data_IF_253594317223
#
_entry.id   IF_253594317223
#
_cell.length_a   1.000
_cell.length_b   1.000
_cell.length_c   1.000
_cell.angle_alpha   90.00
_cell.angle_beta   90.00
_cell.angle_gamma   90.00
#
_symmetry.space_group_name_H-M   'P 1'
#
loop_
_entity.id
_entity.type
_entity.pdbx_description
1 polymer ?
#
# COMPACT_ATOMS: atom_id res chain seq x y z
N UNK A 1 -28.81 -42.72 14.63
CA UNK A 1 -29.04 -41.88 13.43
C UNK A 1 -27.86 -40.86 13.31
N UNK A 2 -26.61 -41.18 12.44
CA UNK A 2 -25.81 -40.75 12.64
C UNK A 2 -25.82 -39.29 11.72
N UNK A 3 -25.32 -38.16 12.17
CA UNK A 3 -25.63 -36.97 11.30
C UNK A 3 -24.21 -36.73 10.39
N UNK A 4 -24.06 -37.23 9.18
CA UNK A 4 -23.54 -36.83 8.09
C UNK A 4 -23.43 -35.46 8.38
N UNK A 5 -22.22 -34.87 8.97
CA UNK A 5 -21.82 -33.13 8.37
C UNK A 5 -21.54 -32.96 7.08
N UNK A 6 -22.41 -32.87 6.05
CA UNK A 6 -21.92 -32.58 4.88
C UNK A 6 -20.72 -31.50 4.60
N UNK A 7 -19.50 -32.20 4.84
CA UNK A 7 -18.54 -30.88 4.43
C UNK A 7 -18.25 -30.16 3.43
N UNK A 8 -18.86 -29.35 3.68
CA UNK A 8 -19.01 -27.66 2.68
C UNK A 8 -17.63 -27.52 2.27
N UNK A 9 -17.57 -27.76 0.80
CA UNK A 9 -16.22 -27.57 0.52
C UNK A 9 -16.11 -26.00 0.70
N UNK A 10 -14.43 -25.66 0.99
CA UNK A 10 -14.31 -24.16 1.49
C UNK A 10 -14.31 -23.22 0.33
N UNK A 11 -15.08 -22.58 0.72
CA UNK A 11 -15.30 -21.39 -0.35
C UNK A 11 -13.69 -21.22 -0.89
N UNK A 12 -13.59 -20.69 -2.06
CA UNK A 12 -11.96 -20.34 -3.10
C UNK A 12 -12.16 -19.39 -3.22
N UNK A 13 -11.08 -18.10 -2.73
CA UNK A 13 -11.29 -16.89 -2.80
C UNK A 13 -9.49 -17.15 -4.02
N UNK A 14 -9.68 -16.55 -4.95
CA UNK A 14 -8.62 -16.48 -5.60
C UNK A 14 -8.15 -14.77 -5.70
N UNK A 15 -7.05 -14.31 -5.43
CA UNK A 15 -6.22 -13.05 -5.30
C UNK A 15 -5.56 -12.92 -6.82
N UNK A 16 -5.64 -11.72 -7.35
CA UNK A 16 -5.09 -11.57 -8.88
C UNK A 16 -4.23 -9.94 -8.60
N UNK A 17 -3.17 -10.68 -8.63
CA UNK A 17 -1.93 -9.59 -7.94
C UNK A 17 -0.95 -9.50 -9.41
N UNK A 18 -0.58 -7.94 -9.51
CA UNK A 18 0.35 -8.17 -10.83
C UNK A 18 2.21 -8.13 -10.53
N UNK A 19 2.41 -8.22 -9.26
CA UNK A 19 3.73 -8.80 -8.74
C UNK A 19 3.26 -9.95 -7.63
N UNK A 20 4.25 -10.68 -6.94
CA UNK A 20 4.33 -11.26 -5.68
C UNK A 20 4.96 -10.82 -4.68
N UNK A 21 5.92 -10.00 -5.21
CA UNK A 21 6.12 -8.57 -4.10
C UNK A 21 5.26 -8.12 -3.58
N UNK A 22 4.15 -7.64 -4.56
CA UNK A 22 3.33 -6.59 -3.97
C UNK A 22 2.01 -7.45 -3.18
N UNK A 23 2.10 -8.68 -3.39
CA UNK A 23 0.90 -9.77 -2.89
C UNK A 23 1.79 -10.13 -1.53
N UNK A 24 2.79 -10.35 -0.72
CA UNK A 24 3.84 -10.80 0.04
C UNK A 24 3.90 -9.44 1.56
N UNK A 25 3.89 -7.76 0.49
CA UNK A 25 4.25 -6.80 1.55
C UNK A 25 2.64 -6.77 1.67
N UNK A 26 1.76 -6.31 0.73
CA UNK A 26 0.50 -5.62 1.22
C UNK A 26 -0.88 -6.57 1.45
N UNK A 27 -0.82 -7.71 1.00
CA UNK A 27 -1.97 -8.95 1.27
C UNK A 27 -1.77 -9.72 2.07
N UNK A 28 -0.93 -10.33 2.14
CA UNK A 28 -0.16 -11.67 3.14
C UNK A 28 -1.21 -11.78 4.58
N UNK A 29 -1.32 -10.05 5.09
CA UNK A 29 -2.31 -10.20 6.64
C UNK A 29 -3.81 -10.74 5.78
N UNK A 30 -4.26 -9.72 4.81
CA UNK A 30 -5.51 -9.95 4.38
C UNK A 30 -5.36 -11.76 4.05
N UNK A 31 -4.94 -11.82 3.40
CA UNK A 31 -4.77 -13.71 3.14
C UNK A 31 -5.17 -14.32 4.01
N UNK A 32 -3.72 -14.30 4.74
CA UNK A 32 -4.06 -15.24 5.76
C UNK A 32 -5.33 -14.99 7.07
N UNK A 33 -5.91 -14.19 7.61
CA UNK A 33 -7.33 -13.89 8.01
C UNK A 33 -8.49 -14.47 6.77
N UNK A 34 -8.55 -14.06 5.84
CA UNK A 34 -9.11 -15.39 4.91
C UNK A 34 -9.03 -16.57 5.39
N UNK A 35 -7.77 -17.31 5.01
CA UNK A 35 -7.76 -18.69 5.41
C UNK A 35 -7.94 -18.99 6.54
N UNK A 36 -7.65 -18.17 7.74
CA UNK A 36 -8.32 -18.44 9.66
C UNK A 36 -9.58 -18.53 9.36
N UNK A 37 -10.50 -17.59 8.41
CA UNK A 37 -11.75 -17.85 8.46
C UNK A 37 -12.44 -19.00 7.48
N UNK A 38 -11.88 -19.83 7.06
CA UNK A 38 -12.14 -20.64 6.53
C UNK A 38 -12.04 -20.56 4.71
N UNK A 39 -11.63 -19.77 4.24
CA UNK A 39 -10.93 -19.94 2.48
C UNK A 39 -10.51 -20.70 2.03
N UNK A 40 -10.57 -21.60 1.38
CA UNK A 40 -9.17 -22.23 0.59
C UNK A 40 -8.52 -21.06 -0.77
N UNK A 41 -7.42 -20.47 -0.36
CA UNK A 41 -6.52 -19.00 -0.66
C UNK A 41 -5.58 -19.46 -2.19
N UNK A 42 -6.19 -19.15 -2.97
CA UNK A 42 -5.31 -18.56 -4.33
C UNK A 42 -4.67 -17.84 -4.97
N UNK A 43 -3.54 -17.79 -5.18
CA UNK A 43 -2.78 -16.46 -5.82
C UNK A 43 -2.30 -16.84 -6.97
N UNK A 44 -2.30 -15.67 -7.88
CA UNK A 44 -2.55 -15.84 -9.34
C UNK A 44 -1.84 -14.67 -9.63
N UNK A 45 -0.18 -14.58 -10.07
CA UNK A 45 0.65 -13.22 -9.90
C UNK A 45 1.36 -13.68 -11.09
N UNK A 46 2.26 -12.61 -11.34
CA UNK A 46 3.86 -12.62 -12.23
C UNK A 46 4.42 -13.23 -10.79
N UNK A 47 5.66 -14.16 -11.21
CA UNK A 47 6.41 -15.00 -10.31
C UNK A 47 7.76 -14.29 -10.49
N UNK A 48 8.40 -13.82 -9.48
CA UNK A 48 9.55 -13.58 -9.38
C UNK A 48 10.16 -14.39 -8.12
N UNK A 49 10.59 -13.90 -7.26
CA UNK A 49 11.42 -14.44 -6.17
C UNK A 49 10.50 -14.89 -4.84
N UNK A 50 8.87 -14.80 -4.89
CA UNK A 50 8.59 -14.50 -3.77
C UNK A 50 7.26 -15.96 -4.19
N UNK A 51 7.91 -16.82 -4.96
CA UNK A 51 6.63 -18.06 -4.85
C UNK A 51 7.07 -19.09 -3.58
N UNK A 52 8.43 -19.23 -3.01
CA UNK A 52 8.30 -20.22 -2.27
C UNK A 52 7.73 -19.27 -0.76
N UNK A 53 7.92 -18.31 -0.60
CA UNK A 53 7.33 -17.55 0.37
C UNK A 53 5.55 -17.66 0.46
N UNK A 54 5.14 -17.52 -0.63
CA UNK A 54 3.29 -17.61 -0.87
C UNK A 54 3.10 -19.56 -0.69
N UNK A 55 3.80 -20.33 -1.07
CA UNK A 55 3.61 -21.66 -0.54
C UNK A 55 3.92 -21.96 0.58
N UNK A 56 4.98 -21.64 0.91
CA UNK A 56 5.20 -21.74 2.60
C UNK A 56 3.97 -20.69 3.85
N UNK A 57 2.78 -20.03 3.38
CA UNK A 57 1.64 -19.81 3.84
C UNK A 57 0.77 -21.08 3.09
N UNK A 58 0.87 -22.08 2.82
CA UNK A 58 0.19 -22.84 1.93
C UNK A 58 -1.47 -22.35 1.54
N UNK A 59 -0.88 -21.42 0.83
CA UNK A 59 -1.72 -20.46 -0.37
C UNK A 59 -1.32 -21.45 -1.68
N UNK A 60 -2.14 -21.08 -2.74
CA UNK A 60 -2.01 -22.08 -3.57
C UNK A 60 -1.63 -21.33 -5.10
N UNK A 61 -0.48 -21.09 -5.63
CA UNK A 61 0.13 -20.29 -6.54
C UNK A 61 -0.27 -20.70 -8.04
N UNK A 62 -0.69 -19.71 -8.80
CA UNK A 62 -1.03 -19.43 -10.19
C UNK A 62 0.04 -18.74 -10.91
N UNK A 63 1.12 -19.27 -11.73
CA UNK A 63 1.87 -18.19 -12.47
C UNK A 63 0.86 -17.45 -13.62
N UNK A 64 0.85 -16.05 -13.95
CA UNK A 64 -0.11 -14.96 -14.76
C UNK A 64 1.61 -14.29 -15.08
N UNK A 65 1.13 -14.44 -16.91
CA UNK A 65 1.60 -13.77 -17.39
C UNK A 65 2.04 -12.34 -17.66
N UNK A 66 1.71 -11.23 -16.37
CA UNK A 66 1.60 -9.76 -16.08
C UNK A 66 2.67 -9.21 -16.72
N UNK A 67 2.75 -8.60 -18.02
CA UNK A 67 3.50 -7.60 -18.29
C UNK A 67 3.54 -5.70 -17.46
N UNK A 68 4.38 -5.47 -17.18
CA UNK A 68 4.28 -4.55 -16.21
C UNK A 68 4.33 -3.11 -16.68
N UNK A 69 3.49 -2.42 -17.37
CA UNK A 69 3.22 -1.00 -17.88
C UNK A 69 3.49 -1.20 -19.43
N UNK A 70 3.36 -2.63 -19.58
CA UNK A 70 3.14 -3.10 -21.16
C UNK A 70 1.63 -2.66 -21.58
N UNK A 71 1.18 -1.69 -22.49
CA UNK A 71 0.06 -1.12 -22.91
C UNK A 71 -0.25 -2.58 -24.53
N UNK A 72 0.26 -3.42 -24.95
CA UNK A 72 0.18 -4.25 -25.54
C UNK A 72 -0.93 -5.18 -25.92
N UNK A 73 -1.84 -5.00 -27.03
CA UNK A 73 -3.32 -5.91 -26.87
C UNK A 73 -2.57 -7.48 -26.84
N UNK A 74 -1.63 -7.85 -27.37
CA UNK A 74 -1.75 -9.15 -27.30
C UNK A 74 -0.95 -9.59 -25.59
N UNK A 75 -0.43 -9.59 -25.37
CA UNK A 75 0.20 -9.31 -23.72
C UNK A 75 -0.82 -8.92 -22.72
N UNK A 76 -2.29 -8.31 -23.19
CA UNK A 76 -3.50 -8.06 -22.77
C UNK A 76 -4.03 -9.52 -22.81
N UNK A 77 -4.33 -9.72 -24.50
CA UNK A 77 -5.00 -10.73 -24.35
C UNK A 77 -4.56 -11.99 -23.80
N UNK A 78 -3.48 -12.57 -24.05
CA UNK A 78 -2.40 -13.36 -23.24
C UNK A 78 -2.78 -13.53 -21.79
N UNK A 79 -2.48 -12.54 -21.17
CA UNK A 79 -2.99 -12.39 -19.37
C UNK A 79 -4.35 -12.22 -19.13
N UNK A 80 -5.49 -12.16 -19.78
CA UNK A 80 -6.53 -12.23 -20.00
C UNK A 80 -6.67 -13.53 -19.91
N UNK A 81 -6.86 -14.39 -21.44
CA UNK A 81 -6.76 -15.83 -20.94
C UNK A 81 -6.34 -16.95 -20.43
N UNK A 82 -5.51 -16.33 -19.98
CA UNK A 82 -4.49 -16.90 -18.65
C UNK A 82 -5.12 -16.88 -17.72
N UNK A 83 -5.80 -15.58 -17.06
CA UNK A 83 -6.61 -15.47 -15.83
C UNK A 83 -8.07 -16.40 -15.98
N UNK A 84 -8.65 -16.20 -17.56
CA UNK A 84 -10.10 -17.39 -17.65
C UNK A 84 -9.72 -18.59 -17.61
N UNK A 85 -8.39 -19.39 -17.65
CA UNK A 85 -8.19 -20.46 -17.44
C UNK A 85 -7.69 -21.02 -15.88
N UNK A 86 -7.50 -20.07 -15.50
CA UNK A 86 -7.22 -20.30 -13.58
C UNK A 86 -8.60 -20.13 -13.01
N UNK A 87 -9.59 -18.96 -13.67
CA UNK A 87 -10.95 -19.34 -13.21
C UNK A 87 -11.57 -20.64 -13.62
N UNK A 88 -11.56 -21.08 -14.48
CA UNK A 88 -12.16 -22.68 -15.03
C UNK A 88 -11.79 -23.20 -14.03
N UNK A 89 -10.14 -23.77 -14.07
CA UNK A 89 -9.45 -24.72 -12.57
C UNK A 89 -9.99 -24.46 -11.37
N UNK A 90 -10.11 -23.20 -10.64
CA UNK A 90 -10.09 -22.87 -9.20
C UNK A 90 -11.53 -22.99 -9.32
N UNK A 91 -12.59 -21.78 -10.18
CA UNK A 91 -14.14 -21.86 -9.84
C UNK A 91 -14.05 -21.03 -8.61
N UNK A 92 -13.53 -20.18 -8.52
CA UNK A 92 -13.50 -19.17 -6.95
C UNK A 92 -14.83 -18.27 -6.85
N UNK A 93 -15.64 -18.72 -5.82
CA UNK A 93 -16.71 -17.90 -5.21
C UNK A 93 -16.26 -16.43 -5.14
N UNK A 94 -15.06 -16.13 -4.81
CA UNK A 94 -14.71 -14.85 -4.60
C UNK A 94 -13.39 -14.52 -5.44
N UNK A 95 -13.25 -13.35 -6.27
CA UNK A 95 -12.10 -13.02 -6.50
C UNK A 95 -11.67 -11.66 -5.84
N UNK A 96 -10.49 -11.37 -5.85
CA UNK A 96 -9.49 -10.20 -5.16
C UNK A 96 -8.90 -9.17 -6.31
N UNK A 97 -8.94 -8.88 -6.38
CA UNK A 97 -8.30 -7.73 -7.86
C UNK A 97 -7.38 -6.81 -7.03
N UNK A 98 -6.33 -6.65 -7.29
CA UNK A 98 -5.27 -5.67 -6.51
C UNK A 98 -4.65 -4.73 -7.93
N UNK A 99 -4.66 -3.20 -7.56
CA UNK A 99 -4.19 -2.33 -8.83
C UNK A 99 -4.88 -2.51 -10.10
N UNK A 100 -5.02 -1.29 -10.76
CA UNK A 100 -6.11 -0.70 -11.79
C UNK A 100 -5.13 -2.65 -12.79
N UNK A 101 -4.47 -2.51 -13.31
CA UNK A 101 -4.19 -3.30 -14.20
C UNK A 101 -5.11 -4.64 -14.14
N UNK A 102 -4.53 -5.76 -12.72
CA UNK A 102 -5.59 -6.74 -12.35
C UNK A 102 -6.77 -6.46 -12.20
N UNK A 103 -7.57 -5.14 -11.70
CA UNK A 103 -8.94 -4.63 -11.32
C UNK A 103 -9.78 -4.99 -13.03
N UNK A 104 -9.05 -4.50 -13.97
CA UNK A 104 -9.63 -4.61 -15.22
C UNK A 104 -9.33 -5.95 -15.67
N UNK A 105 -8.29 -6.36 -15.72
CA UNK A 105 -8.04 -7.84 -16.73
C UNK A 105 -8.48 -8.63 -15.68
N UNK A 106 -8.76 -8.87 -14.27
CA UNK A 106 -9.57 -10.34 -13.46
C UNK A 106 -11.22 -9.57 -13.99
N UNK A 107 -11.58 -8.58 -13.95
CA UNK A 107 -13.06 -8.24 -13.80
C UNK A 107 -13.29 -8.66 -15.68
N UNK A 108 -12.66 -8.28 -16.24
CA UNK A 108 -12.67 -8.95 -17.89
C UNK A 108 -12.68 -10.65 -18.30
N UNK A 109 -11.88 -10.65 -17.47
CA UNK A 109 -11.65 -12.73 -16.94
C UNK A 109 -12.32 -13.16 -16.45
N UNK A 110 -13.45 -12.41 -15.41
CA UNK A 110 -14.63 -13.02 -14.57
C UNK A 110 -15.86 -12.72 -15.32
N UNK A 111 -16.11 -11.75 -16.23
CA UNK A 111 -17.18 -11.92 -17.00
C UNK A 111 -17.93 -13.53 -17.12
N UNK A 112 -19.37 -13.38 -17.20
CA UNK A 112 -19.97 -14.41 -17.37
C UNK A 112 -19.90 -15.30 -16.27
N UNK A 113 -19.08 -15.30 -15.12
CA UNK A 113 -18.98 -16.37 -14.21
C UNK A 113 -19.64 -15.98 -12.91
N UNK A 114 -19.87 -16.47 -12.22
CA UNK A 114 -20.97 -16.80 -11.01
C UNK A 114 -19.78 -16.43 -9.75
N UNK A 115 -19.32 -15.57 -9.97
CA UNK A 115 -17.97 -15.34 -8.85
C UNK A 115 -18.20 -13.79 -8.32
N UNK A 116 -18.17 -13.53 -7.04
CA UNK A 116 -17.98 -12.51 -6.17
C UNK A 116 -16.56 -11.38 -6.42
N UNK A 117 -16.75 -9.97 -6.95
CA UNK A 117 -15.14 -9.41 -7.11
C UNK A 117 -15.10 -8.52 -6.05
N UNK A 118 -13.67 -8.59 -5.62
CA UNK A 118 -13.63 -7.53 -4.70
C UNK A 118 -12.45 -6.61 -5.83
N UNK A 119 -12.45 -5.18 -5.89
CA UNK A 119 -11.24 -4.49 -6.91
C UNK A 119 -11.15 -3.54 -5.94
N UNK A 120 -9.71 -3.88 -5.57
CA UNK A 120 -8.71 -2.81 -4.72
C UNK A 120 -8.25 -1.73 -5.55
N UNK A 121 -8.16 -1.08 -5.67
CA UNK A 121 -8.11 0.50 -6.15
C UNK A 121 -7.23 0.91 -5.65
N UNK A 122 -5.61 0.96 -5.70
CA UNK A 122 -4.62 1.33 -5.29
C UNK A 122 -4.05 2.59 -5.15
N UNK A 123 -3.97 4.51 -5.24
CA UNK A 123 -3.41 5.34 -5.62
C UNK A 123 -4.38 5.75 -6.92
N UNK A 124 -5.48 5.85 -7.30
CA UNK A 124 -6.14 5.93 -8.44
C UNK A 124 -5.64 7.50 -9.13
N UNK A 125 -5.48 8.55 -8.50
CA UNK A 125 -4.84 9.97 -8.44
C UNK A 125 -3.85 9.96 -9.14
N UNK A 126 -3.08 9.21 -9.27
CA UNK A 126 -1.96 9.27 -10.70
C UNK A 126 -2.38 9.42 -11.83
N UNK A 127 -3.06 7.81 -12.27
CA UNK A 127 -3.94 7.59 -13.56
C UNK A 127 -4.90 8.55 -14.40
N UNK A 128 -5.38 9.29 -13.34
CA UNK A 128 -6.20 10.57 -13.27
C UNK A 128 -5.92 12.00 -13.77
N UNK A 129 -5.04 12.34 -12.94
CA UNK A 129 -4.31 13.58 -12.84
C UNK A 129 -3.73 14.44 -13.79
N UNK A 130 -2.87 13.23 -15.07
CA UNK A 130 -2.18 14.09 -15.86
C UNK A 130 -3.47 14.95 -17.03
N UNK A 131 -3.24 16.19 -17.30
CA UNK A 131 -3.72 17.26 -18.16
C UNK A 131 -3.86 17.07 -19.63
N UNK A 132 -3.07 16.06 -19.93
CA UNK A 132 -2.86 15.85 -22.06
C UNK A 132 -4.34 15.26 -22.21
N UNK A 133 -4.38 15.63 -23.53
CA UNK A 133 -5.81 15.20 -24.12
C UNK A 133 -5.70 13.91 -24.57
N UNK A 134 -4.48 13.05 -24.54
CA UNK A 134 -4.15 11.43 -24.90
C UNK A 134 -4.95 11.42 -23.42
N UNK A 135 -4.25 11.11 -22.15
CA UNK A 135 -4.80 11.21 -20.56
C UNK A 135 -6.00 11.55 -20.62
N UNK A 136 -7.00 12.29 -20.78
CA UNK A 136 -8.01 12.29 -20.52
C UNK A 136 -9.03 11.55 -21.62
N UNK A 137 -9.02 11.14 -22.52
CA UNK A 137 -9.19 10.55 -23.54
C UNK A 137 -9.18 8.80 -22.97
N UNK A 138 -7.62 8.35 -22.58
CA UNK A 138 -7.72 6.82 -21.81
C UNK A 138 -8.78 7.20 -20.49
N UNK A 139 -8.72 7.88 -19.63
CA UNK A 139 -9.52 8.03 -18.54
C UNK A 139 -10.70 8.28 -18.90
N UNK A 140 -11.35 8.51 -19.92
CA UNK A 140 -13.12 8.41 -20.48
C UNK A 140 -13.35 7.51 -20.84
N UNK A 141 -12.36 6.23 -21.65
CA UNK A 141 -12.76 5.12 -22.25
C UNK A 141 -12.23 3.88 -20.17
N UNK A 142 -11.14 4.52 -19.62
CA UNK A 142 -10.98 3.60 -18.63
C UNK A 142 -12.25 3.39 -17.54
N UNK A 143 -12.59 4.68 -17.25
CA UNK A 143 -13.63 5.48 -16.21
C UNK A 143 -15.04 4.76 -16.86
N UNK A 144 -15.68 4.74 -18.17
CA UNK A 144 -16.70 4.29 -18.58
C UNK A 144 -16.33 2.76 -18.54
N UNK A 145 -15.49 1.64 -18.60
CA UNK A 145 -15.22 0.27 -18.67
C UNK A 145 -14.96 0.08 -17.08
N UNK A 146 -14.78 1.04 -15.92
CA UNK A 146 -14.72 0.60 -14.46
C UNK A 146 -16.44 0.92 -13.90
N UNK A 147 -17.03 1.45 -14.87
CA UNK A 147 -18.32 2.09 -14.40
C UNK A 147 -19.02 1.17 -14.59
N UNK A 148 -19.07 0.15 -15.75
CA UNK A 148 -20.08 -0.97 -16.60
C UNK A 148 -19.15 -2.28 -15.56
N UNK A 149 -17.95 -2.46 -15.09
CA UNK A 149 -17.57 -3.62 -14.27
C UNK A 149 -17.86 -3.45 -13.00
N UNK A 150 -17.59 -2.39 -12.54
CA UNK A 150 -17.64 -2.22 -10.69
C UNK A 150 -19.41 -2.04 -10.45
N UNK A 151 -20.46 -1.31 -11.36
CA UNK A 151 -21.39 -1.70 -11.05
C UNK A 151 -22.32 -2.76 -11.31
N UNK A 152 -21.75 -3.27 -11.43
CA UNK A 152 -22.05 -5.10 -11.49
C UNK A 152 -23.06 -5.82 -10.21
N UNK A 153 -23.97 -6.03 -10.36
CA UNK A 153 -24.05 -6.79 -8.73
C UNK A 153 -23.42 -7.59 -7.72
N UNK A 154 -22.49 -8.41 -8.35
CA UNK A 154 -21.15 -9.17 -7.58
C UNK A 154 -20.10 -8.63 -7.91
N UNK A 155 -19.78 -7.06 -7.72
CA UNK A 155 -18.76 -6.47 -7.74
C UNK A 155 -18.93 -5.30 -7.17
N UNK A 156 -17.92 -5.27 -6.35
CA UNK A 156 -17.63 -4.18 -5.38
C UNK A 156 -15.90 -3.20 -5.57
N UNK A 157 -16.17 -2.03 -5.64
CA UNK A 157 -14.67 -1.24 -5.62
C UNK A 157 -13.94 -1.57 -4.03
N UNK A 158 -13.10 -1.24 -4.10
CA UNK A 158 -12.37 -1.50 -2.25
C UNK A 158 -11.03 -0.17 -2.72
N UNK A 159 -11.53 0.95 -1.74
CA UNK A 159 -10.48 1.84 -1.50
C UNK A 159 -9.60 2.61 -0.08
N UNK A 160 -8.17 2.56 -0.18
CA UNK A 160 -8.17 3.11 1.15
C UNK A 160 -8.12 4.42 1.80
N UNK A 161 -8.57 5.07 0.80
CA UNK A 161 -8.72 6.66 1.47
C UNK A 161 -10.00 7.20 1.23
N UNK A 162 -10.36 8.21 1.43
CA UNK A 162 -11.44 8.91 1.20
C UNK A 162 -11.60 10.08 -0.07
N UNK A 163 -10.27 10.36 -0.65
CA UNK A 163 -10.01 10.78 -2.04
C UNK A 163 -9.94 10.13 -3.23
N UNK A 164 -9.55 8.52 -3.02
CA UNK A 164 -10.13 7.74 -3.83
C UNK A 164 -11.57 7.47 -4.18
N UNK A 165 -12.12 7.51 -2.80
CA UNK A 165 -13.58 7.23 -2.86
C UNK A 165 -14.08 8.17 -3.57
N UNK A 166 -14.14 9.47 -3.68
CA UNK A 166 -14.68 10.39 -4.30
C UNK A 166 -14.08 10.31 -5.70
N UNK A 167 -13.02 10.13 -5.66
CA UNK A 167 -12.70 9.97 -7.48
C UNK A 167 -13.50 9.08 -7.92
N UNK A 168 -13.59 7.74 -7.69
CA UNK A 168 -14.44 6.84 -8.41
C UNK A 168 -15.78 7.30 -8.53
N UNK A 169 -16.78 7.63 -7.46
CA UNK A 169 -17.85 8.43 -7.20
C UNK A 169 -18.16 9.14 -8.72
N UNK A 170 -16.64 10.25 -9.22
CA UNK A 170 -16.92 11.27 -9.84
C UNK A 170 -16.72 10.20 -10.89
N UNK A 171 -16.53 9.04 -11.74
CA UNK A 171 -16.22 8.54 -12.78
C UNK A 171 -17.36 7.43 -12.80
N UNK A 172 -18.33 7.94 -11.98
CA UNK A 172 -19.90 7.32 -11.90
C UNK A 172 -20.29 5.86 -11.48
N UNK A 173 -19.22 5.80 -10.65
CA UNK A 173 -19.22 4.18 -9.77
C UNK A 173 -20.32 4.53 -8.07
N UNK A 174 -20.99 3.81 -8.27
CA UNK A 174 -22.37 4.11 -7.22
C UNK A 174 -21.63 3.64 -5.88
N UNK A 175 -22.03 4.70 -4.87
CA UNK A 175 -21.38 4.48 -3.67
C UNK A 175 -22.21 3.43 -2.89
N UNK A 176 -22.84 2.73 -2.95
CA UNK A 176 -23.12 1.40 -2.14
C UNK A 176 -21.87 0.44 -2.66
N UNK A 177 -21.02 0.30 -4.02
CA UNK A 177 -20.24 -0.16 -4.89
C UNK A 177 -18.68 0.00 -4.37
N UNK A 178 -19.19 1.05 -3.44
CA UNK A 178 -17.59 1.24 -2.77
C UNK A 178 -17.52 0.57 -1.62
N UNK A 179 -16.23 0.09 -1.03
CA UNK A 179 -15.99 -0.17 -0.33
C UNK A 179 -14.43 0.51 0.48
N UNK A 180 -14.68 1.20 1.69
CA UNK A 180 -13.31 2.05 2.24
C UNK A 180 -12.78 0.78 3.39
N UNK A 181 -11.42 0.34 3.05
CA UNK A 181 -10.64 -0.24 4.32
C UNK A 181 -9.21 0.58 4.05
N UNK A 182 -8.65 0.85 5.02
CA UNK A 182 -7.64 1.88 5.18
C UNK A 182 -6.63 1.01 5.01
N UNK A 183 -5.73 1.20 4.63
CA UNK A 183 -4.31 0.33 3.94
C UNK A 183 -4.55 -0.88 3.76
N UNK A 184 -3.09 -1.73 4.47
CA UNK A 184 -2.52 -3.04 4.56
C UNK A 184 -3.03 -3.82 5.54
N UNK A 185 -2.43 -2.73 6.79
CA UNK A 185 -2.60 -3.57 8.22
C UNK A 185 -1.19 -3.50 8.44
N UNK A 186 -0.95 -3.36 9.73
CA UNK A 186 0.38 -3.32 9.79
C UNK A 186 0.38 -4.47 11.23
N UNK A 187 1.37 -5.14 11.15
CA UNK A 187 1.88 -6.36 12.06
C UNK A 187 1.92 -5.55 13.53
N UNK A 188 1.08 -5.37 14.54
CA UNK A 188 1.66 -4.68 15.41
C UNK A 188 2.11 -5.65 16.96
N UNK A 189 2.53 -6.57 16.71
CA UNK A 189 3.38 -8.19 17.39
C UNK A 189 4.50 -8.23 17.09
N UNK A 190 4.85 -8.10 15.85
CA UNK A 190 6.53 -7.58 14.86
C UNK A 190 6.86 -6.18 15.25
N UNK A 191 5.75 -5.17 15.05
CA UNK A 191 6.08 -4.05 15.50
C UNK A 191 5.68 -3.10 16.60
N UNK A 192 6.46 -3.55 17.68
CA UNK A 192 6.38 -2.83 18.99
C UNK A 192 6.80 -1.95 19.43
N UNK A 193 6.09 -1.17 20.60
CA UNK A 193 6.77 0.15 20.88
C UNK A 193 8.41 -0.29 21.36
N UNK A 194 9.19 0.96 20.42
CA UNK A 194 10.45 0.97 20.62
C UNK A 194 10.97 2.27 21.52
N UNK A 195 11.71 2.48 22.82
CA UNK A 195 12.31 3.28 23.32
C UNK A 195 13.13 4.12 22.34
N UNK A 196 12.57 5.40 22.49
CA UNK A 196 13.57 6.45 22.01
C UNK A 196 15.18 6.66 22.02
N UNK A 197 15.91 6.40 20.73
CA UNK A 197 17.18 6.33 20.61
C UNK A 197 17.68 7.95 21.36
N UNK A 198 18.77 7.33 22.34
CA UNK A 198 19.51 8.46 22.74
C UNK A 198 20.41 9.26 21.91
N UNK A 199 20.55 10.29 22.10
CA UNK A 199 21.81 11.20 21.37
C UNK A 199 21.16 12.27 20.33
N UNK A 200 21.46 11.92 19.04
CA UNK A 200 21.27 13.45 18.50
C UNK A 200 19.96 13.35 17.41
N UNK A 201 18.89 14.01 17.21
CA UNK A 201 17.82 14.10 16.49
C UNK A 201 17.93 13.17 15.25
N UNK A 202 17.20 11.72 15.51
CA UNK A 202 17.49 11.02 14.28
C UNK A 202 16.02 11.35 13.08
N UNK A 203 15.98 11.41 12.14
CA UNK A 203 14.88 11.46 10.90
C UNK A 203 15.15 9.77 10.26
N UNK A 204 13.82 9.01 10.18
CA UNK A 204 13.75 7.95 9.49
C UNK A 204 13.19 8.03 7.79
N UNK A 205 13.84 7.66 6.93
CA UNK A 205 12.83 7.34 5.57
C UNK A 205 12.82 5.63 5.50
N UNK A 206 11.80 5.48 4.55
CA UNK A 206 11.40 3.91 4.33
C UNK A 206 11.04 4.04 3.22
N UNK A 207 11.48 3.19 2.11
CA UNK A 207 10.77 3.61 0.63
C UNK A 207 11.82 3.25 -0.64
N UNK A 208 11.35 3.32 -1.96
CA UNK A 208 11.82 2.88 -2.96
C UNK A 208 12.49 4.65 -3.18
N UNK A 209 13.85 4.56 -3.54
CA UNK A 209 14.39 5.92 -3.90
C UNK A 209 13.52 6.53 -5.43
N UNK A 210 12.42 7.09 -5.29
CA UNK A 210 11.48 7.62 -6.64
C UNK A 210 11.13 9.21 -6.16
N UNK A 211 11.59 9.74 -7.22
CA UNK A 211 11.15 11.12 -7.12
C UNK A 211 9.84 11.56 -6.22
N UNK A 212 8.59 10.61 -6.97
CA UNK A 212 7.20 10.58 -6.43
C UNK A 212 7.06 10.14 -4.72
N UNK A 213 8.65 9.56 -4.45
CA UNK A 213 8.87 9.64 -2.87
C UNK A 213 9.15 11.04 -1.97
N UNK A 214 9.54 11.98 -2.66
CA UNK A 214 10.19 12.94 -2.31
C UNK A 214 11.20 12.92 -1.46
N UNK A 215 12.45 12.06 -2.54
CA UNK A 215 13.22 11.71 -1.26
C UNK A 215 14.42 13.02 -1.56
N UNK A 216 14.55 13.79 -2.23
CA UNK A 216 15.27 14.95 -2.68
C UNK A 216 14.90 15.71 -2.12
N UNK A 217 13.28 15.88 -2.16
CA UNK A 217 12.88 17.10 -0.89
C UNK A 217 13.06 17.08 0.81
N UNK A 218 13.21 15.49 0.90
CA UNK A 218 13.82 15.46 2.39
C UNK A 218 15.57 15.77 2.24
N UNK A 219 16.11 15.25 1.64
CA UNK A 219 17.49 15.65 1.41
C UNK A 219 17.77 16.63 1.78
N UNK A 220 17.17 17.97 0.78
CA UNK A 220 17.16 19.16 1.09
C UNK A 220 16.49 19.76 2.41
N UNK A 221 15.54 19.46 2.47
CA UNK A 221 15.15 19.70 3.97
C UNK A 221 16.07 19.64 5.44
N UNK A 222 17.03 18.06 4.88
CA UNK A 222 17.61 17.81 5.70
C UNK A 222 19.09 18.49 6.22
N UNK A 223 19.34 19.45 4.86
CA UNK A 223 20.22 20.18 4.44
C UNK A 223 19.73 21.87 5.39
N UNK A 224 18.78 22.06 5.34
CA UNK A 224 18.61 23.48 5.91
C UNK A 224 18.33 23.16 7.23
N UNK A 225 17.63 21.80 7.43
CA UNK A 225 17.21 21.48 9.53
C UNK A 225 18.94 21.46 9.87
N UNK A 226 19.63 21.13 9.20
CA UNK A 226 21.53 21.20 10.22
C UNK A 226 21.83 22.66 10.19
N UNK A 227 21.58 23.25 9.24
CA UNK A 227 21.75 24.66 9.74
C UNK A 227 21.69 25.54 11.11
N UNK A 228 20.60 24.64 11.65
CA UNK A 228 19.49 25.30 13.03
C UNK A 228 20.03 24.13 13.69
N UNK A 229 20.13 23.06 13.57
CA UNK A 229 19.80 21.52 14.45
C UNK A 229 21.62 21.03 13.64
N UNK A 230 22.80 21.61 13.74
CA UNK A 230 24.24 21.09 13.48
C UNK A 230 24.67 19.36 13.68
N UNK A 231 23.68 18.61 14.81
CA UNK A 231 24.14 17.11 14.99
C UNK A 231 22.66 16.34 14.62
N UNK A 232 21.98 17.03 14.26
CA UNK A 232 20.47 16.49 13.39
C UNK A 232 21.17 14.96 12.12
N UNK A 233 20.26 14.06 12.50
CA UNK A 233 20.76 12.59 11.50
C UNK A 233 19.67 12.59 10.37
N UNK A 234 19.84 11.80 9.45
CA UNK A 234 19.01 11.37 8.08
C UNK A 234 19.66 10.16 8.30
N UNK A 235 18.31 8.75 8.16
CA UNK A 235 18.81 7.56 7.63
C UNK A 235 18.20 7.00 6.68
N UNK A 236 18.31 7.04 5.84
CA UNK A 236 17.17 6.17 4.34
C UNK A 236 17.91 4.75 4.19
N UNK A 237 16.69 4.31 3.99
CA UNK A 237 16.30 2.70 3.78
C UNK A 237 15.53 2.81 2.78
N UNK A 238 15.88 1.89 1.69
CA UNK A 238 15.78 1.38 0.01
C UNK A 238 16.29 1.52 -0.75
N UNK A 239 16.29 1.09 -1.65
CA UNK A 239 17.16 1.17 -3.31
C UNK A 239 16.93 1.80 -4.02
N UNK A 240 17.36 2.43 -5.08
CA UNK A 240 17.13 2.66 -6.40
C UNK A 240 15.99 1.22 -7.07
N UNK A 241 15.51 1.67 -8.40
CA UNK A 241 14.22 1.04 -8.92
C UNK A 241 14.65 1.44 -10.41
N UNK A 242 16.29 0.97 -11.32
CA UNK A 242 17.05 1.20 -12.36
C UNK A 242 15.50 1.06 -13.84
N UNK A 243 14.40 0.03 -13.14
CA UNK A 243 13.66 0.18 -14.26
C UNK A 243 12.27 0.74 -14.52
N UNK A 244 12.29 1.89 -13.23
CA UNK A 244 11.77 3.02 -13.31
C UNK A 244 12.46 4.33 -13.49
N UNK A 245 12.15 5.35 -14.94
CA UNK A 245 12.47 6.49 -15.14
C UNK A 245 12.58 7.99 -14.25
N UNK A 246 11.52 7.87 -12.92
CA UNK A 246 11.73 8.67 -12.03
C UNK A 246 12.39 8.52 -10.55
N UNK A 247 13.28 6.99 -10.93
CA UNK A 247 14.06 6.93 -9.48
C UNK A 247 15.66 7.53 -9.44
N UNK A 248 15.68 7.42 -8.58
CA UNK A 248 17.20 8.54 -7.74
C UNK A 248 18.27 7.37 -8.86
N UNK A 249 19.48 7.95 -9.54
CA UNK A 249 20.47 6.65 -9.65
C UNK A 249 21.34 6.29 -8.31
N UNK A 250 21.85 4.89 -8.26
CA UNK A 250 22.72 4.88 -7.51
C UNK A 250 23.94 5.52 -6.84
N UNK A 251 24.31 6.28 -7.94
CA UNK A 251 25.76 7.12 -7.92
C UNK A 251 25.15 8.45 -7.09
N UNK A 252 23.95 8.77 -7.34
CA UNK A 252 23.23 10.01 -6.33
C UNK A 252 23.20 9.58 -5.24
N UNK A 253 22.64 8.41 -4.60
CA UNK A 253 22.24 8.09 -3.33
C UNK A 253 23.63 7.57 -2.71
N UNK A 254 24.88 6.83 -3.19
CA UNK A 254 26.21 7.02 -3.18
C UNK A 254 26.59 8.54 -2.42
N UNK A 255 26.22 9.11 -2.87
CA UNK A 255 27.01 10.86 -2.81
C UNK A 255 26.07 10.81 -1.84
N UNK A 256 24.99 11.01 -1.11
CA UNK A 256 24.54 11.11 0.10
C UNK A 256 25.60 11.12 1.64
N UNK A 257 25.99 9.41 1.54
CA UNK A 257 26.61 9.23 2.27
C UNK A 257 28.13 10.07 2.60
N UNK A 258 28.27 10.95 1.70
CA UNK A 258 29.42 11.98 1.34
C UNK A 258 29.14 12.98 2.01
N UNK A 259 28.13 13.42 2.46
CA UNK A 259 27.31 14.22 3.55
C UNK A 259 26.95 14.08 5.13
N UNK A 260 27.03 15.19 5.45
CA UNK A 260 27.63 15.12 6.89
C UNK A 260 25.97 14.92 7.54
N UNK A 261 25.96 13.58 8.42
CA UNK A 261 24.64 13.45 8.84
C UNK A 261 23.77 12.73 7.82
N UNK A 262 23.95 12.49 6.97
CA UNK A 262 22.94 11.60 6.10
C UNK A 262 23.62 10.21 6.20
N UNK A 263 22.53 8.99 6.39
CA UNK A 263 23.28 7.79 5.93
C UNK A 263 22.61 7.01 5.15
N UNK A 264 22.83 6.66 3.62
CA UNK A 264 21.90 5.33 2.93
C UNK A 264 22.64 4.36 3.47
N UNK A 265 21.46 3.55 4.02
CA UNK A 265 21.74 1.60 4.28
C UNK A 265 21.27 1.23 2.84
N UNK A 266 21.16 1.27 1.57
CA UNK A 266 20.06 0.74 0.79
C UNK A 266 19.19 -0.09 1.30
N UNK A 267 19.01 -1.15 0.53
CA UNK A 267 17.62 -2.19 1.00
C UNK A 267 18.11 -2.77 2.38
N UNK A 268 17.08 -2.42 3.62
CA UNK A 268 16.79 -3.11 4.73
C UNK A 268 16.38 -4.06 4.92
N UNK A 269 16.09 -5.37 5.44
CA UNK A 269 15.24 -6.15 5.95
C UNK A 269 14.54 -6.15 7.13
N UNK A 270 15.43 -6.05 8.07
CA UNK A 270 14.98 -5.58 9.40
C UNK A 270 14.22 -3.60 9.41
N UNK A 271 13.17 -3.49 9.43
CA UNK A 271 12.35 -2.27 9.16
C UNK A 271 12.38 -1.89 11.28
N UNK A 272 11.92 -2.93 11.41
CA UNK A 272 12.10 -2.89 13.14
C UNK A 272 13.51 -2.45 13.73
N UNK A 273 14.65 -2.87 13.75
CA UNK A 273 15.70 -2.47 13.82
C UNK A 273 16.38 -1.13 13.03
N UNK A 274 15.85 -0.78 11.95
CA UNK A 274 15.64 0.52 11.43
C UNK A 274 15.06 1.26 12.18
N UNK A 275 13.76 1.35 12.65
CA UNK A 275 13.11 2.51 13.33
C UNK A 275 13.34 2.65 14.74
N UNK A 276 14.02 1.58 15.67
CA UNK A 276 15.00 1.50 16.71
C UNK A 276 16.05 2.85 16.20
N UNK A 277 16.88 3.24 15.25
CA UNK A 277 17.68 4.10 15.12
C UNK A 277 16.72 5.17 14.90
N UNK A 278 15.27 5.80 15.07
CA UNK A 278 15.07 6.61 14.29
C UNK A 278 14.37 7.60 15.39
N UNK A 279 14.26 8.85 15.42
CA UNK A 279 13.08 9.73 16.79
C UNK A 279 11.91 9.81 16.25
N UNK A 280 12.25 10.19 14.37
CA UNK A 280 11.74 10.49 13.86
C UNK A 280 10.27 9.44 12.44
N UNK A 281 10.11 9.53 12.10
CA UNK A 281 9.53 9.20 10.66
C UNK A 281 9.33 10.03 9.35
N UNK A 282 9.84 10.50 8.36
CA UNK A 282 9.78 10.79 7.36
C UNK A 282 9.33 10.65 5.93
N UNK A 283 7.87 10.90 5.98
CA UNK A 283 7.45 10.49 4.38
C UNK A 283 7.16 11.92 3.50
N UNK A 284 8.17 11.98 2.60
CA UNK A 284 7.79 13.45 2.05
C UNK A 284 7.08 13.20 0.36
N UNK A 285 6.42 12.03 -0.02
CA UNK A 285 6.03 11.41 -1.09
C UNK A 285 4.86 12.65 -1.57
N UNK A 286 4.83 12.86 -3.14
CA UNK A 286 4.01 13.39 -3.67
C UNK A 286 2.43 12.24 -3.40
N UNK A 287 2.48 11.35 -3.35
CA UNK A 287 1.13 10.38 -3.34
C UNK A 287 1.32 8.95 -2.69
N UNK A 288 0.25 8.78 -2.05
CA UNK A 288 0.31 7.51 -1.63
C UNK A 288 -1.07 6.79 -1.40
N UNK A 289 -1.40 5.68 -1.70
CA UNK A 289 -2.42 4.81 -1.70
C UNK A 289 -2.94 4.69 0.12
N UNK A 290 -1.80 4.73 0.63
CA UNK A 290 -2.02 4.42 2.11
C UNK A 290 -0.57 3.69 2.53
N UNK A 291 0.13 4.73 3.47
CA UNK A 291 1.98 4.52 3.75
C UNK A 291 1.86 3.29 4.28
N UNK A 292 2.63 2.03 3.91
CA UNK A 292 2.91 1.07 4.93
C UNK A 292 4.24 1.56 5.64
N UNK A 293 5.51 2.08 5.39
CA UNK A 293 6.38 2.52 6.34
C UNK A 293 5.97 3.94 7.54
N UNK A 294 4.58 4.61 7.19
CA UNK A 294 4.36 5.32 8.52
C UNK A 294 3.62 4.21 9.51
N UNK A 295 2.77 3.66 9.11
CA UNK A 295 2.11 2.32 9.35
C UNK A 295 3.12 1.75 10.25
N UNK A 296 3.96 0.94 9.98
CA UNK A 296 5.49 0.05 10.44
C UNK A 296 6.15 1.32 11.82
N UNK A 297 6.34 2.59 11.07
CA UNK A 297 7.10 3.80 12.32
C UNK A 297 5.72 4.06 13.76
N UNK A 298 4.42 4.10 12.86
CA UNK A 298 3.38 4.34 13.90
C UNK A 298 3.66 3.39 15.14
N UNK A 299 3.26 2.03 15.05
CA UNK A 299 3.58 0.45 15.31
C UNK A 299 4.68 0.52 16.40
N UNK A 300 5.92 0.82 15.91
CA UNK A 300 6.87 0.92 16.76
C UNK A 300 6.98 2.34 17.94
N UNK A 301 5.71 3.10 17.75
CA UNK A 301 5.67 4.32 18.71
C UNK A 301 6.89 5.57 18.04
N UNK A 302 6.80 5.61 16.48
CA UNK A 302 7.78 6.92 15.91
C UNK A 302 6.96 8.17 15.98
N UNK A 303 7.05 9.00 15.82
CA UNK A 303 6.49 10.21 15.91
C UNK A 303 6.02 10.77 13.92
N UNK A 304 5.41 11.11 13.43
CA UNK A 304 5.34 11.10 11.74
C UNK A 304 5.43 12.69 11.45
N UNK A 305 6.68 12.68 10.26
CA UNK A 305 5.72 14.09 9.38
C UNK A 305 5.69 13.54 7.71
N UNK A 306 4.49 13.86 7.67
CA UNK A 306 4.21 13.20 6.30
C UNK A 306 3.97 14.41 5.03
N UNK A 307 4.08 14.42 3.95
CA UNK A 307 2.94 15.51 3.31
C UNK A 307 1.59 15.60 2.80
N UNK A 308 1.06 16.83 2.85
CA UNK A 308 -0.33 16.89 3.03
C UNK A 308 -1.24 16.13 1.96
N UNK A 309 -1.33 14.30 1.16
CA UNK A 309 -1.51 14.03 -0.13
C UNK A 309 -2.61 12.82 0.83
N UNK A 310 -3.62 12.37 -0.58
CA UNK A 310 -4.22 11.41 0.23
C UNK A 310 -3.35 10.08 0.96
N UNK A 311 -4.24 9.57 1.47
CA UNK A 311 -3.13 8.45 2.54
C UNK A 311 -2.41 8.78 3.75
N UNK A 312 -1.34 9.54 3.51
CA UNK A 312 -0.71 10.45 4.60
C UNK A 312 -1.48 10.82 5.48
N UNK A 313 -2.73 11.80 4.71
CA UNK A 313 -3.34 12.71 6.17
C UNK A 313 -4.62 11.82 6.68
N UNK A 314 -5.02 10.48 5.89
CA UNK A 314 -5.76 9.34 6.74
C UNK A 314 -4.89 8.70 7.83
N UNK A 315 -3.74 8.93 7.45
CA UNK A 315 -2.38 8.04 8.93
C UNK A 315 -2.41 9.05 9.75
N UNK A 316 -1.77 10.53 9.10
CA UNK A 316 -1.03 11.45 9.95
C UNK A 316 -2.29 12.56 10.29
N UNK A 317 -2.51 12.54 11.52
CA UNK A 317 -3.70 13.54 11.86
C UNK A 317 -2.48 15.32 12.52
N UNK A 318 -2.73 15.98 11.69
CA UNK A 318 -2.15 17.16 12.13
C UNK A 318 -2.07 17.62 13.05
N UNK A 319 -1.13 17.92 14.14
CA UNK A 319 -0.72 18.28 15.55
C UNK A 319 -1.07 17.44 16.24
N UNK A 320 -1.39 16.32 16.03
CA UNK A 320 -2.57 14.86 17.28
C UNK A 320 -1.45 13.96 17.33
N UNK A 321 -0.91 13.22 16.00
CA UNK A 321 0.48 12.26 15.83
C UNK A 321 1.43 12.25 15.16
N UNK A 322 1.27 13.55 14.31
CA UNK A 322 2.10 13.85 13.61
C UNK A 322 2.08 15.31 13.23
N UNK A 323 2.82 15.55 12.31
CA UNK A 323 2.84 16.97 11.28
C UNK A 323 2.52 16.73 9.39
N UNK A 324 1.53 17.50 9.10
CA UNK A 324 1.55 17.53 7.89
C UNK A 324 2.22 18.95 7.26
N UNK A 325 2.88 19.10 5.61
CA UNK A 325 3.38 19.75 5.07
C UNK A 325 2.60 19.96 3.94
N UNK A 326 2.99 20.99 3.01
CA UNK A 326 2.60 21.06 1.42
C UNK A 326 3.81 20.10 1.19
N UNK A 327 2.96 19.28 -0.24
CA UNK A 327 3.67 19.00 -1.22
C UNK A 327 4.99 19.58 -1.79
N UNK A 328 6.24 19.35 -1.70
CA UNK A 328 7.52 19.31 -2.40
C UNK A 328 7.76 20.97 -1.67
N UNK A 329 7.55 20.98 -0.35
CA UNK A 329 7.67 22.51 0.36
C UNK A 329 8.72 22.28 0.98
N UNK A 330 9.98 22.21 0.63
CA UNK A 330 11.46 22.21 1.89
C UNK A 330 11.00 23.02 2.54
N UNK A 331 10.84 23.86 2.72
CA UNK A 331 10.94 24.99 3.74
C UNK A 331 9.98 24.57 4.81
N UNK A 332 8.93 24.09 4.71
CA UNK A 332 7.93 23.87 5.57
C UNK A 332 8.52 22.43 5.99
N UNK A 333 8.69 21.42 5.06
CA UNK A 333 9.32 20.14 5.61
C UNK A 333 11.06 20.35 6.34
N UNK A 334 11.35 21.28 6.65
CA UNK A 334 13.05 21.29 7.46
C UNK A 334 12.23 22.23 8.63
N UNK A 335 11.23 22.94 8.77
CA UNK A 335 10.27 23.45 10.09
C UNK A 335 9.71 22.59 10.68
N UNK A 336 8.94 21.51 10.52
CA UNK A 336 8.39 20.12 10.68
C UNK A 336 9.60 19.42 11.45
N UNK A 337 10.64 19.21 10.61
CA UNK A 337 11.70 18.56 11.40
C UNK A 337 12.36 19.23 12.50
N UNK A 338 12.51 20.65 12.21
CA UNK A 338 13.32 21.56 13.41
C UNK A 338 12.33 21.25 14.75
N UNK A 339 11.00 21.47 14.27
CA UNK A 339 9.94 21.21 15.76
C UNK A 339 10.22 20.49 16.43
N UNK A 340 10.24 19.21 15.37
CA UNK A 340 10.25 17.75 16.37
C UNK A 340 11.54 17.61 16.86
N UNK A 341 12.39 18.39 16.24
CA UNK A 341 14.27 17.93 16.76
C UNK A 341 14.27 18.31 18.21
N UNK A 342 13.81 19.57 18.05
CA UNK A 342 14.14 20.60 19.25
C UNK A 342 13.01 20.12 20.94
N UNK A 343 11.84 19.59 20.63
CA UNK A 343 10.82 19.31 21.59
C UNK A 343 10.73 18.12 21.87
N UNK A 344 11.07 17.10 22.69
CA UNK A 344 11.62 15.70 22.59
C UNK A 344 10.25 14.93 23.22
N UNK A 345 9.50 16.08 24.20
CA UNK A 345 8.08 15.89 24.69
C UNK A 345 6.88 15.76 23.71
N UNK A 346 7.15 16.71 22.84
CA UNK A 346 6.33 16.87 21.81
C UNK A 346 6.13 15.73 20.88
N UNK A 347 7.76 15.13 20.59
CA UNK A 347 7.82 13.86 19.60
C UNK A 347 6.84 12.34 20.64
N UNK A 348 7.59 12.43 21.89
CA UNK A 348 6.51 11.68 22.67
C UNK A 348 5.52 11.40 22.42
N UNK A 349 4.27 12.15 22.68
CA UNK A 349 3.31 12.63 22.56
C UNK A 349 2.62 12.59 21.44
N UNK A 350 3.44 12.50 19.94
CA UNK A 350 2.66 12.41 18.75
C UNK A 350 3.03 10.83 18.74
N UNK A 351 3.97 10.14 19.09
CA UNK A 351 4.35 9.05 19.37
C UNK A 351 3.46 7.87 19.68
N UNK A 352 2.77 8.39 21.27
CA UNK A 352 1.78 7.41 21.65
C UNK A 352 0.39 7.64 20.96
N UNK A 353 -0.19 8.70 20.29
CA UNK A 353 -0.96 8.58 19.82
C UNK A 353 -1.20 8.33 18.39
N UNK A 354 0.01 8.04 17.78
CA UNK A 354 0.67 7.41 16.73
C UNK A 354 0.52 6.04 16.71
N UNK A 355 1.09 5.57 17.53
CA UNK A 355 0.97 3.77 18.09
C UNK A 355 -0.67 3.37 18.27
N UNK A 356 -1.04 4.43 18.93
CA UNK A 356 -2.84 3.80 19.58
C UNK A 356 -3.57 4.13 18.00
N UNK A 357 -3.27 4.77 17.38
CA UNK A 357 -4.07 4.42 15.65
C UNK A 357 -3.53 3.44 15.27
N UNK A 358 -2.46 3.05 15.31
CA UNK A 358 -1.65 1.77 14.52
C UNK A 358 -2.08 0.88 14.96
N UNK A 359 -2.95 0.38 16.22
CA UNK A 359 -2.90 -0.11 17.03
C UNK A 359 -4.59 -0.73 16.82
N UNK A 360 -5.56 0.47 16.73
CA UNK A 360 -6.69 0.44 17.13
C UNK A 360 -7.75 0.28 15.96
N UNK A 361 -6.92 1.20 14.92
CA UNK A 361 -7.04 1.37 13.61
C UNK A 361 -6.78 0.43 12.31
N UNK A 362 -5.27 0.36 12.55
CA UNK A 362 -4.38 -0.05 11.04
C UNK A 362 -3.80 -1.63 11.66
N UNK A 363 -4.38 -2.01 12.78
CA UNK A 363 -3.51 -3.49 12.63
C UNK A 363 -4.05 -4.11 12.02
N UNK A 364 -2.95 -5.12 11.27
CA UNK A 364 -3.34 -6.50 10.38
C UNK A 364 -4.55 -7.44 10.79
N UNK A 365 -4.91 -7.20 12.10
CA UNK A 365 -6.24 -7.58 12.55
C UNK A 365 -6.84 -7.48 12.52
N UNK A 366 -7.34 -6.15 12.31
CA UNK A 366 -8.29 -5.53 12.20
C UNK A 366 -8.79 -5.30 10.89
N UNK A 367 -7.70 -4.98 10.00
CA UNK A 367 -7.53 -4.93 8.30
C UNK A 367 -8.30 -6.33 7.96
N UNK A 368 -7.81 -6.77 8.41
CA UNK A 368 -8.27 -8.53 7.83
C UNK A 368 -9.67 -8.94 8.50
N UNK A 369 -9.85 -8.53 9.29
CA UNK A 369 -11.25 -8.93 10.04
C UNK A 369 -12.51 -8.11 9.13
N UNK A 370 -12.07 -6.47 8.95
CA UNK A 370 -12.89 -5.61 7.78
C UNK A 370 -13.16 -6.51 6.14
N UNK A 371 -11.92 -6.98 6.55
CA UNK A 371 -11.69 -7.73 4.29
C UNK A 371 -12.59 -8.87 4.54
N UNK A 372 -12.47 -9.57 5.39
CA UNK A 372 -13.46 -10.74 5.47
C UNK A 372 -14.88 -10.53 5.89
N UNK A 373 -14.81 -9.62 6.89
CA UNK A 373 -16.46 -9.47 6.66
C UNK A 373 -16.85 -8.76 5.73
N UNK A 374 -16.19 -8.00 4.62
CA UNK A 374 -16.43 -7.84 3.28
C UNK A 374 -16.56 -8.81 2.05
N UNK A 375 -15.83 -10.08 2.59
CA UNK A 375 -16.00 -10.70 1.28
C UNK A 375 -17.02 -11.82 1.94
N UNK A 376 -17.40 -11.76 3.22
CA UNK A 376 -18.99 -12.67 3.50
C UNK A 376 -20.45 -11.96 3.12
N UNK A 377 -20.18 -10.50 3.13
CA UNK A 377 -21.61 -10.10 2.63
C UNK A 377 -21.70 -9.89 1.44
N UNK A 378 -20.41 -10.19 0.54
CA UNK A 378 -20.72 -10.20 -1.12
C UNK A 378 -21.38 -11.87 -1.35
N UNK A 379 -20.67 -12.76 -0.81
CA UNK A 379 -21.04 -14.16 -0.81
C UNK A 379 -22.81 -14.00 -0.68
N UNK A 380 -22.70 -14.20 0.52
CA UNK A 380 -23.96 -13.96 1.15
C UNK A 380 -25.12 -13.10 0.07
N UNK A 381 -24.76 -12.10 -0.69
CA UNK A 381 -25.80 -10.97 -1.73
C UNK A 381 -25.49 -12.21 -3.01
N UNK A 382 -24.78 -13.29 -3.42
CA UNK A 382 -25.12 -13.79 -4.20
C UNK A 382 -25.53 -15.06 -4.32
N UNK A 383 -25.85 -15.93 -3.20
CA UNK A 383 -26.49 -16.77 -2.92
C UNK A 383 -28.21 -16.52 -2.65
#
# INVERSE_FOLDING_TARGET
MTCQASLRQKPRLLYVVTEDWAFLSHRLPMARAAREAGFEVHVATRVSDGAAAIEAERFILHPIPFARGSLSPVATLSTVAALRRVHRQVKPALTHHVALQACVLGMLASLGRPCACVNAFIGLGYSFTSGTAKARAVRTIVGSLLRFLVNRKNSIALVQNNDDMSALMSLGIAKDRIALIPGSGVDVNRFTPLVEPVGAPTFGFVGRLLDDKGIRTLVAAHRLLRRRIPDANLLIAGAPDPANPASVTETEARSWNDEVGITWLGHVTDIAAFWAKAHVAVLPSRREGFPLSLMEAAACGRALIASDVPGCRELVLHDQNGLLFPVDDVMALADAMTRLAADPQLRARYAMAARERAVNEFSASMIGRQTVALYQRLLSAVT
#
